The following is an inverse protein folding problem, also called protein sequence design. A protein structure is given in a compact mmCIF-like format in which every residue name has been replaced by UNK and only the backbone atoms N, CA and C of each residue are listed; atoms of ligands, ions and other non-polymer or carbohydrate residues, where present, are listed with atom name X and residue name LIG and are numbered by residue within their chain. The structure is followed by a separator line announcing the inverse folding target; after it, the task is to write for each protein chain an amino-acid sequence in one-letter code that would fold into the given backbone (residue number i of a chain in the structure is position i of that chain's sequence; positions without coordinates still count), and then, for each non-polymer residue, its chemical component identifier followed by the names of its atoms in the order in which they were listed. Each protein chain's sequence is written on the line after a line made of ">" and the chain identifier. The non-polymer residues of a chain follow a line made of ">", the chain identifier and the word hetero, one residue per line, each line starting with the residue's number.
data_IF_493760597269
#
_entry.id   IF_493760597269
#
_cell.length_a   1.000
_cell.length_b   1.000
_cell.length_c   1.000
_cell.angle_alpha   90.00
_cell.angle_beta   90.00
_cell.angle_gamma   90.00
#
_symmetry.space_group_name_H-M   'P 1'
#
loop_
_entity.id
_entity.type
_entity.pdbx_description
1 polymer ?
#
# COMPACT_ATOMS: atom_id res chain seq x y z
N UNK A 1 -66.66 23.99 -15.60
CA UNK A 1 -64.86 23.29 -15.96
C UNK A 1 -64.84 22.29 -16.43
N UNK A 2 -64.45 21.76 -17.82
CA UNK A 2 -64.96 20.14 -18.14
C UNK A 2 -63.60 19.53 -17.52
N UNK A 3 -64.37 18.18 -17.81
CA UNK A 3 -62.76 17.18 -16.84
C UNK A 3 -61.90 17.37 -17.70
N UNK A 4 -62.03 17.93 -19.06
CA UNK A 4 -60.48 18.34 -19.82
C UNK A 4 -59.37 19.52 -18.56
N UNK A 5 -60.06 20.33 -18.21
CA UNK A 5 -59.73 21.78 -17.64
C UNK A 5 -59.41 21.06 -16.26
N UNK A 6 -60.29 19.97 -15.64
CA UNK A 6 -59.49 19.79 -14.24
C UNK A 6 -58.32 18.95 -14.03
N UNK A 7 -58.24 18.13 -15.13
CA UNK A 7 -57.01 17.04 -15.37
C UNK A 7 -55.71 17.72 -15.21
N UNK A 8 -56.19 19.10 -16.19
CA UNK A 8 -55.20 20.06 -16.55
C UNK A 8 -54.30 20.86 -14.94
N UNK A 9 -55.53 21.27 -14.47
CA UNK A 9 -55.15 21.68 -12.98
C UNK A 9 -54.68 20.96 -12.00
N UNK A 10 -55.40 19.52 -12.13
CA UNK A 10 -54.65 18.84 -11.31
C UNK A 10 -52.85 18.39 -11.67
N UNK A 11 -52.95 18.11 -13.00
CA UNK A 11 -51.40 18.05 -13.64
C UNK A 11 -50.38 18.76 -13.34
N UNK A 12 -50.92 20.40 -12.96
CA UNK A 12 -50.15 21.84 -12.95
C UNK A 12 -49.69 21.85 -11.55
N UNK A 13 -51.13 20.84 -10.57
CA UNK A 13 -50.45 21.04 -8.82
C UNK A 13 -49.77 20.24 -8.55
N UNK A 14 -49.89 18.86 -9.29
CA UNK A 14 -48.98 17.87 -9.07
C UNK A 14 -47.17 18.73 -9.28
N UNK A 15 -47.06 18.99 -10.47
CA UNK A 15 -45.94 19.48 -11.14
C UNK A 15 -45.13 20.31 -10.32
N UNK A 16 -46.07 21.40 -9.31
CA UNK A 16 -44.78 22.38 -8.56
C UNK A 16 -44.94 21.42 -7.32
N UNK A 17 -45.23 20.20 -6.68
CA UNK A 17 -45.17 19.81 -5.72
C UNK A 17 -43.62 19.06 -5.47
N UNK A 18 -42.91 18.81 -7.09
CA UNK A 18 -41.86 17.62 -7.09
C UNK A 18 -40.64 18.33 -7.14
N UNK A 19 -40.72 20.18 -7.01
CA UNK A 19 -40.02 20.82 -6.83
C UNK A 19 -39.43 21.40 -5.21
N UNK A 20 -40.03 20.68 -4.25
CA UNK A 20 -39.23 21.28 -2.74
C UNK A 20 -37.82 19.63 -2.40
N UNK A 21 -37.49 19.41 -3.62
CA UNK A 21 -36.39 18.88 -2.51
C UNK A 21 -35.19 19.89 -2.34
N UNK A 22 -35.61 20.45 -0.75
CA UNK A 22 -34.68 21.30 -0.14
C UNK A 22 -33.14 21.47 -0.69
N UNK A 23 -33.01 22.48 -1.56
CA UNK A 23 -31.97 23.31 -2.12
C UNK A 23 -30.80 23.52 -0.38
N UNK A 24 -30.27 22.22 -0.01
CA UNK A 24 -29.49 22.31 1.31
C UNK A 24 -28.37 23.18 0.77
N UNK A 25 -27.78 24.25 1.16
CA UNK A 25 -26.22 24.69 1.18
C UNK A 25 -25.48 23.96 1.16
N UNK A 26 -24.85 23.31 0.53
CA UNK A 26 -23.30 22.44 0.58
C UNK A 26 -22.34 23.30 1.28
N UNK A 27 -22.65 23.01 2.77
CA UNK A 27 -21.25 23.41 3.35
C UNK A 27 -19.92 22.34 3.87
N UNK A 28 -18.89 22.89 4.08
CA UNK A 28 -17.39 22.10 3.67
C UNK A 28 -18.26 21.20 5.12
N UNK A 29 -17.95 19.96 5.13
CA UNK A 29 -17.79 19.19 6.65
C UNK A 29 -16.89 19.81 7.16
N UNK A 30 -16.98 19.42 8.47
CA UNK A 30 -15.89 19.85 9.29
C UNK A 30 -14.46 18.67 9.55
N UNK A 31 -15.20 17.64 9.25
CA UNK A 31 -13.85 16.66 8.70
C UNK A 31 -14.08 16.10 7.52
N UNK A 32 -13.19 16.26 6.46
CA UNK A 32 -13.75 16.30 5.12
C UNK A 32 -13.14 14.36 5.19
N UNK A 33 -13.83 13.57 4.48
CA UNK A 33 -13.12 12.47 3.43
C UNK A 33 -11.68 12.48 3.33
N UNK A 34 -11.36 11.00 2.96
CA UNK A 34 -10.00 10.95 2.38
C UNK A 34 -9.66 9.36 2.08
N UNK A 35 -9.32 9.20 1.02
CA UNK A 35 -8.89 7.97 0.73
C UNK A 35 -6.93 7.75 0.38
N UNK A 36 -6.41 6.73 0.76
CA UNK A 36 -5.50 6.28 0.52
C UNK A 36 -5.43 4.82 -0.13
N UNK A 37 -4.36 4.55 -1.10
CA UNK A 37 -3.90 3.17 -1.33
C UNK A 37 -2.47 3.08 -1.47
N UNK A 38 -2.11 1.50 -1.52
CA UNK A 38 -0.91 1.65 -1.57
C UNK A 38 -0.26 0.08 -1.68
N UNK A 39 0.21 -0.05 -2.71
CA UNK A 39 0.42 -1.52 -3.12
C UNK A 39 1.57 -2.32 -2.38
N UNK A 40 1.05 -2.99 -1.47
CA UNK A 40 1.92 -3.40 -0.49
C UNK A 40 2.22 -4.69 -1.07
N UNK A 41 4.05 -5.24 -1.39
CA UNK A 41 3.90 -6.53 -1.94
C UNK A 41 3.08 -6.73 -3.13
N UNK A 42 2.51 -7.59 -3.28
CA UNK A 42 1.44 -7.60 -4.54
C UNK A 42 0.00 -7.40 -3.87
N UNK A 43 -0.30 -7.18 -2.84
CA UNK A 43 -1.46 -6.65 -2.00
C UNK A 43 -2.19 -5.26 -2.33
N UNK A 44 -3.30 -4.75 -2.44
CA UNK A 44 -3.67 -3.89 -2.95
C UNK A 44 -4.19 -2.91 -1.67
N UNK A 45 -3.74 -2.21 -0.74
CA UNK A 45 -4.47 -1.68 0.28
C UNK A 45 -4.63 -0.31 0.33
N UNK A 46 -6.30 -0.45 0.81
CA UNK A 46 -6.53 1.08 0.88
C UNK A 46 -6.94 1.09 1.89
N UNK A 47 -7.10 2.75 2.45
CA UNK A 47 -7.81 3.33 3.57
C UNK A 47 -8.58 4.42 3.14
N UNK A 48 -9.99 4.36 3.82
CA UNK A 48 -11.02 5.43 3.44
C UNK A 48 -11.24 5.79 5.14
N UNK A 49 -11.25 7.15 5.31
CA UNK A 49 -11.15 7.98 6.63
C UNK A 49 -12.09 9.47 6.72
N UNK A 50 -12.19 9.94 7.68
CA UNK A 50 -12.38 11.15 7.73
C UNK A 50 -11.25 12.01 8.31
N UNK A 51 -10.81 12.96 8.32
CA UNK A 51 -9.77 13.86 8.69
C UNK A 51 -10.26 14.97 10.02
N UNK A 52 -10.45 14.65 11.02
CA UNK A 52 -10.44 16.01 11.88
C UNK A 52 -9.65 16.58 11.77
N UNK A 53 -9.64 17.61 12.48
CA UNK A 53 -8.76 19.09 13.32
C UNK A 53 -8.74 19.40 14.76
N UNK A 54 -7.73 19.62 14.99
CA UNK A 54 -7.98 19.78 16.38
C UNK A 54 -8.92 21.13 16.93
N UNK A 55 -8.97 22.26 16.19
CA UNK A 55 -9.61 23.02 16.00
C UNK A 55 -9.39 23.67 18.09
N UNK A 56 -7.94 24.08 18.23
CA UNK A 56 -7.68 24.45 19.55
C UNK A 56 -7.82 23.67 20.48
N UNK A 57 -8.67 22.46 20.60
CA UNK A 57 -8.53 21.45 21.46
C UNK A 57 -7.37 20.31 21.76
N UNK A 58 -7.59 20.05 22.85
CA UNK A 58 -6.43 18.80 23.19
C UNK A 58 -6.73 17.59 22.63
N UNK A 59 -6.07 16.77 22.32
CA UNK A 59 -6.92 15.72 21.32
C UNK A 59 -6.66 14.24 22.24
N UNK A 60 -5.74 13.89 23.22
CA UNK A 60 -5.60 12.71 23.74
C UNK A 60 -5.49 12.94 25.11
N UNK A 61 -6.42 12.68 25.89
CA UNK A 61 -6.74 12.03 27.06
C UNK A 61 -7.66 13.24 27.64
N UNK A 62 -8.63 14.02 26.25
CA UNK A 62 -9.66 15.19 26.56
C UNK A 62 -10.43 14.69 25.17
N UNK A 63 -10.69 14.93 24.46
CA UNK A 63 -11.73 14.68 22.93
C UNK A 63 -11.62 13.24 22.96
N UNK A 64 -10.08 12.68 22.68
CA UNK A 64 -10.25 11.20 22.83
C UNK A 64 -10.30 10.85 24.50
N UNK A 65 -10.94 10.16 25.12
CA UNK A 65 -10.23 9.57 26.34
C UNK A 65 -9.31 8.63 26.26
N UNK A 66 -8.23 8.35 27.44
CA UNK A 66 -8.04 7.15 27.44
C UNK A 66 -8.58 6.26 28.16
N UNK A 67 -8.47 5.20 27.47
CA UNK A 67 -8.67 3.80 27.89
C UNK A 67 -10.75 3.42 27.31
N UNK A 68 -10.71 4.65 26.66
CA UNK A 68 -12.31 4.25 26.09
C UNK A 68 -12.03 3.88 24.35
N UNK A 69 -12.86 3.21 23.70
CA UNK A 69 -12.91 2.68 22.48
C UNK A 69 -13.33 4.38 21.27
N UNK A 70 -12.59 4.21 20.73
CA UNK A 70 -12.43 5.59 19.48
C UNK A 70 -13.01 4.69 18.53
N UNK A 71 -13.58 4.84 17.20
CA UNK A 71 -13.87 4.86 15.88
C UNK A 71 -12.35 6.00 15.40
N UNK A 72 -11.28 5.10 15.32
CA UNK A 72 -10.19 5.86 14.69
C UNK A 72 -10.50 7.07 13.71
N UNK A 73 -10.36 7.85 14.07
CA UNK A 73 -10.82 9.31 12.79
C UNK A 73 -12.52 10.21 13.42
N UNK A 74 -13.55 10.52 12.37
CA UNK A 74 -14.12 11.51 12.66
C UNK A 74 -15.42 10.93 11.40
N UNK A 75 -16.90 10.84 12.00
CA UNK A 75 -18.04 10.67 11.22
C UNK A 75 -17.93 8.84 11.09
N UNK A 76 -17.79 8.48 9.86
CA UNK A 76 -18.23 6.84 9.17
C UNK A 76 -16.43 6.37 9.76
N UNK A 77 -17.01 5.37 10.05
CA UNK A 77 -16.30 4.28 10.68
C UNK A 77 -14.69 4.20 9.50
N UNK A 78 -13.59 4.30 9.82
CA UNK A 78 -11.92 4.31 8.78
C UNK A 78 -12.36 3.05 9.30
N UNK A 79 -12.59 3.01 6.81
CA UNK A 79 -11.91 1.37 6.57
C UNK A 79 -10.98 1.23 6.21
N UNK A 80 -10.19 -0.03 6.39
CA UNK A 80 -9.36 -0.92 5.40
C UNK A 80 -9.34 -1.96 4.73
N UNK A 81 -9.34 -1.59 3.28
CA UNK A 81 -9.48 -3.13 2.80
C UNK A 81 -7.95 -3.63 2.17
N UNK A 82 -7.98 -5.09 2.44
CA UNK A 82 -6.70 -5.93 1.47
C UNK A 82 -7.10 -5.98 0.31
N UNK A 83 -6.38 -6.29 -0.54
CA UNK A 83 -7.22 -7.14 -1.44
C UNK A 83 -6.82 -8.86 -1.58
N UNK A 84 -6.40 -9.01 -0.79
CA UNK A 84 -5.59 -10.33 -0.61
C UNK A 84 -5.04 -10.55 1.11
N UNK A 85 -5.13 -11.62 1.53
CA UNK A 85 -4.59 -12.16 3.07
C UNK A 85 -3.52 -11.07 3.46
N UNK A 86 -3.16 -11.01 4.63
CA UNK A 86 -2.08 -10.41 5.38
C UNK A 86 -1.52 -10.88 6.70
N UNK A 87 -0.81 -9.94 7.28
CA UNK A 87 -0.54 -10.28 8.31
C UNK A 87 -0.54 -8.90 9.22
N UNK A 88 -1.17 -8.46 10.36
CA UNK A 88 -1.15 -7.34 10.97
C UNK A 88 -0.65 -7.60 12.34
N UNK A 89 0.78 -6.60 12.30
CA UNK A 89 1.69 -7.28 13.77
C UNK A 89 1.78 -8.90 13.75
N UNK A 90 2.13 -9.52 12.66
CA UNK A 90 2.15 -11.00 12.94
C UNK A 90 0.88 -11.76 13.12
N UNK A 91 0.04 -11.14 12.85
CA UNK A 91 -1.63 -11.71 13.46
C UNK A 91 -2.38 -12.03 11.32
N UNK A 92 -2.48 -13.07 11.60
CA UNK A 92 -3.29 -13.29 10.20
C UNK A 92 -4.36 -12.66 10.05
N UNK A 93 -4.66 -12.45 8.79
CA UNK A 93 -5.93 -11.81 8.36
C UNK A 93 -6.73 -11.85 7.16
N UNK A 94 -7.86 -12.35 6.98
CA UNK A 94 -8.17 -12.93 5.29
C UNK A 94 -8.40 -11.77 4.56
N UNK A 95 -8.14 -11.62 3.36
CA UNK A 95 -8.64 -10.59 2.70
C UNK A 95 -10.38 -9.93 2.86
N UNK A 96 -10.40 -8.72 2.70
CA UNK A 96 -11.96 -8.19 2.76
C UNK A 96 -11.38 -6.64 3.27
N UNK A 97 -12.66 -5.80 3.71
CA UNK A 97 -13.10 -4.78 4.26
C UNK A 97 -13.27 -4.99 5.32
N UNK A 98 -12.51 -4.37 6.57
CA UNK A 98 -12.33 -4.11 7.78
C UNK A 98 -12.91 -2.38 8.49
N UNK A 99 -13.23 -2.54 9.89
CA UNK A 99 -13.11 -1.08 10.02
C UNK A 99 -12.00 -1.12 11.30
N UNK A 100 -11.48 0.28 11.77
CA UNK A 100 -10.23 0.47 12.37
C UNK A 100 -11.17 1.21 13.61
N UNK A 101 -10.62 0.61 15.40
CA UNK A 101 -11.11 0.93 16.09
C UNK A 101 -9.86 1.53 16.55
N UNK A 102 -9.58 2.07 17.96
CA UNK A 102 -8.55 2.33 19.04
C UNK A 102 -9.25 2.38 20.16
N UNK A 103 -8.28 2.04 20.70
CA UNK A 103 -8.33 1.69 22.39
C UNK A 103 -6.66 3.09 22.68
N UNK A 104 -6.76 4.05 23.22
CA UNK A 104 -5.84 4.57 23.43
C UNK A 104 -5.12 4.71 24.66
N UNK A 105 -4.28 5.00 25.31
CA UNK A 105 -3.31 5.00 26.52
C UNK A 105 -2.33 5.57 26.58
N UNK A 106 -1.45 5.99 27.52
CA UNK A 106 -0.41 7.01 27.45
C UNK A 106 0.91 5.92 26.76
N UNK A 107 0.65 5.00 27.11
CA UNK A 107 2.21 3.61 26.98
C UNK A 107 1.73 2.67 26.01
N UNK A 108 0.68 2.32 25.81
CA UNK A 108 0.37 1.30 25.10
C UNK A 108 -1.05 1.31 24.24
N UNK A 109 -1.45 1.53 22.77
CA UNK A 109 -2.84 1.49 22.12
C UNK A 109 -2.94 0.15 21.88
N UNK A 110 -4.43 -0.07 21.87
CA UNK A 110 -5.14 -1.54 21.50
C UNK A 110 -5.71 -0.69 20.19
N UNK A 111 -4.94 -1.46 19.01
CA UNK A 111 -5.81 -1.42 17.30
C UNK A 111 -7.06 -2.42 17.58
N UNK A 112 -7.76 -2.47 17.12
CA UNK A 112 -8.88 -2.84 16.92
C UNK A 112 -9.62 -3.03 15.38
N UNK A 113 -9.53 -4.40 14.64
CA UNK A 113 -10.11 -4.61 13.27
C UNK A 113 -11.18 -5.04 13.78
N UNK A 114 -12.27 -4.74 13.08
CA UNK A 114 -13.94 -5.23 13.00
C UNK A 114 -14.39 -5.23 11.69
N UNK A 115 -15.15 -6.51 12.04
CA UNK A 115 -16.19 -6.66 10.61
C UNK A 115 -17.26 -5.75 9.98
N UNK A 116 -17.55 -5.53 11.29
CA UNK A 116 -18.67 -4.22 11.06
C UNK A 116 -18.08 -3.19 10.77
N UNK A 117 -18.30 -2.67 9.32
CA UNK A 117 -18.05 -1.63 8.28
C UNK A 117 -18.63 -0.40 8.43
N UNK A 118 -19.65 -0.28 8.92
CA UNK A 118 -21.36 0.44 8.65
C UNK A 118 -21.74 1.17 9.57
N UNK A 119 -20.83 1.29 11.12
CA UNK A 119 -21.25 2.00 12.23
C UNK A 119 -20.83 3.39 11.84
N UNK A 120 -21.33 4.45 12.79
CA UNK A 120 -21.04 5.83 12.44
C UNK A 120 -20.85 6.32 13.79
N UNK A 121 -19.48 6.57 14.42
CA UNK A 121 -19.50 6.69 15.44
C UNK A 121 -18.87 5.43 15.97
N UNK A 122 -18.53 5.74 17.74
CA UNK A 122 -18.84 4.19 18.28
C UNK A 122 -19.77 4.00 18.84
N UNK A 123 -21.07 4.35 18.59
CA UNK A 123 -22.36 4.29 19.26
C UNK A 123 -22.91 2.88 18.29
N UNK A 124 -23.08 1.93 19.26
CA UNK A 124 -23.36 0.28 19.03
C UNK A 124 -22.11 -0.51 18.33
N UNK A 125 -20.79 -0.29 18.70
CA UNK A 125 -19.88 -0.67 18.79
C UNK A 125 -19.94 -1.66 19.69
N UNK A 126 -19.77 -3.23 19.28
CA UNK A 126 -19.70 -4.67 20.45
C UNK A 126 -18.19 -4.90 19.98
N UNK A 127 -17.86 -5.65 21.06
CA UNK A 127 -16.10 -6.72 20.64
C UNK A 127 -16.82 -8.07 20.17
N UNK A 128 -18.40 -8.47 19.50
CA UNK A 128 -18.39 -9.45 18.85
C UNK A 128 -18.11 -9.21 17.48
N UNK A 129 -18.23 -8.24 16.94
CA UNK A 129 -17.90 -7.42 15.79
C UNK A 129 -15.95 -7.87 15.75
N UNK A 130 -15.16 -7.96 16.71
CA UNK A 130 -14.04 -7.92 16.68
C UNK A 130 -13.31 -9.09 15.79
N UNK A 131 -12.71 -8.93 14.57
CA UNK A 131 -11.74 -9.69 13.96
C UNK A 131 -10.38 -10.16 14.67
N UNK A 132 -9.91 -9.34 15.01
CA UNK A 132 -8.69 -8.95 16.22
C UNK A 132 -8.51 -7.61 16.71
N UNK A 133 -7.66 -7.65 17.90
CA UNK A 133 -7.25 -6.85 18.73
C UNK A 133 -5.52 -6.76 18.89
N UNK A 134 -4.67 -5.77 18.51
CA UNK A 134 -3.58 -5.99 18.70
C UNK A 134 -3.08 -4.81 19.75
N UNK A 135 -1.95 -4.73 20.46
CA UNK A 135 -1.00 -3.55 21.09
C UNK A 135 0.11 -2.85 20.11
N UNK A 136 0.21 -1.55 20.22
CA UNK A 136 1.28 -1.32 19.87
C UNK A 136 1.79 0.13 20.63
N UNK A 137 2.87 0.53 20.08
CA UNK A 137 3.62 1.60 21.10
C UNK A 137 3.20 3.40 19.99
N UNK A 138 2.52 4.26 21.24
CA UNK A 138 2.66 5.24 20.69
C UNK A 138 4.22 5.91 20.82
N UNK A 139 4.55 6.81 19.51
CA UNK A 139 5.18 7.29 19.53
C UNK A 139 4.93 9.59 19.92
N UNK A 140 6.02 9.99 19.80
CA UNK A 140 6.00 11.23 19.59
C UNK A 140 6.23 11.87 18.40
N UNK A 141 5.76 12.71 17.31
CA UNK A 141 5.50 13.48 16.36
C UNK A 141 6.52 14.56 16.07
N UNK A 142 7.69 14.55 15.16
CA UNK A 142 8.54 15.63 15.29
C UNK A 142 8.15 17.15 15.19
N UNK A 143 6.86 17.07 14.69
CA UNK A 143 6.29 18.37 14.47
C UNK A 143 4.71 18.42 15.30
N UNK A 144 3.90 19.51 15.58
CA UNK A 144 2.48 19.49 15.91
C UNK A 144 1.24 19.10 14.44
N UNK A 145 0.41 18.04 14.16
CA UNK A 145 -0.42 17.80 13.49
C UNK A 145 -1.63 18.18 13.62
N UNK A 146 -2.29 19.60 13.19
CA UNK A 146 -3.11 19.93 13.71
C UNK A 146 -4.29 19.24 12.73
N UNK A 147 -4.51 18.35 11.64
CA UNK A 147 -5.56 17.83 11.27
C UNK A 147 -4.77 16.25 10.74
N UNK A 148 -5.67 15.62 11.83
CA UNK A 148 -5.15 14.09 11.81
C UNK A 148 -4.64 13.04 10.13
N UNK A 149 -4.00 12.67 10.21
CA UNK A 149 -3.42 11.85 8.54
C UNK A 149 -3.23 10.20 9.21
N UNK A 150 -3.50 10.07 8.24
CA UNK A 150 -3.01 8.29 8.07
C UNK A 150 -2.21 8.08 6.88
N UNK A 151 -1.36 7.41 6.73
CA UNK A 151 -0.28 7.58 5.30
C UNK A 151 0.29 5.87 6.01
N UNK A 152 0.72 5.48 4.76
CA UNK A 152 2.06 4.39 4.55
C UNK A 152 2.95 4.90 4.79
N UNK A 153 3.69 3.81 5.66
CA UNK A 153 5.37 4.38 5.83
C UNK A 153 6.13 2.90 5.71
N UNK A 154 7.27 3.27 5.60
CA UNK A 154 8.40 2.02 5.84
C UNK A 154 8.01 0.86 5.04
N UNK A 155 7.85 1.34 3.49
CA UNK A 155 8.01 0.36 2.73
C UNK A 155 8.91 -0.38 1.95
N UNK A 156 8.52 -1.79 2.21
CA UNK A 156 9.65 -3.21 1.66
C UNK A 156 8.81 -3.79 0.79
N UNK A 157 9.29 -4.67 -0.09
CA UNK A 157 9.42 -5.48 -1.07
C UNK A 157 7.88 -6.49 -0.40
N UNK A 158 7.85 -6.74 0.85
CA UNK A 158 7.07 -8.23 1.51
C UNK A 158 5.97 -7.17 2.53
N UNK A 159 5.98 -5.91 2.77
CA UNK A 159 5.12 -5.51 3.74
C UNK A 159 5.40 -3.54 3.78
N UNK A 160 4.18 -2.84 4.27
CA UNK A 160 4.49 -1.78 4.65
C UNK A 160 3.80 -1.45 6.30
N UNK A 161 4.06 0.33 6.75
CA UNK A 161 3.45 0.25 7.86
C UNK A 161 2.29 1.07 7.59
N UNK A 162 1.40 0.96 8.53
CA UNK A 162 0.26 2.00 8.44
C UNK A 162 0.41 3.12 9.82
N UNK A 163 0.11 4.53 9.71
CA UNK A 163 1.05 4.94 10.81
C UNK A 163 -0.27 6.39 10.36
N UNK A 164 -0.81 6.63 12.15
CA UNK A 164 -1.74 7.60 11.95
C UNK A 164 -1.18 8.64 13.32
N UNK A 165 -1.11 9.68 12.67
CA UNK A 165 -0.69 10.82 13.35
C UNK A 165 -1.76 12.17 14.08
N UNK A 166 -1.47 12.54 14.82
CA UNK A 166 -2.37 13.53 15.31
C UNK A 166 -1.96 14.37 16.15
N UNK A 167 -2.16 15.55 16.15
CA UNK A 167 -1.21 16.48 17.41
C UNK A 167 -0.30 16.41 17.47
N UNK A 168 0.41 15.38 18.59
CA UNK A 168 1.79 15.15 18.80
C UNK A 168 2.33 13.75 19.40
N UNK A 169 1.03 13.09 18.69
CA UNK A 169 0.60 11.58 18.83
C UNK A 169 0.99 10.79 17.69
N UNK A 170 2.08 9.78 17.45
CA UNK A 170 1.93 8.99 16.19
C UNK A 170 1.77 7.84 16.62
N UNK A 171 0.69 6.67 16.36
CA UNK A 171 0.89 5.34 16.24
C UNK A 171 1.29 4.87 14.94
N UNK A 172 1.75 3.75 14.80
CA UNK A 172 1.87 2.87 13.78
C UNK A 172 1.71 1.55 13.84
N UNK A 173 1.19 0.35 12.91
CA UNK A 173 1.32 -0.97 12.72
C UNK A 173 1.58 -1.50 12.00
N UNK A 174 2.54 -2.24 11.69
CA UNK A 174 3.17 -3.54 10.57
C UNK A 174 2.05 -3.96 9.94
N UNK A 175 1.90 -3.84 8.55
CA UNK A 175 1.54 -4.89 7.58
C UNK A 175 2.29 -5.77 6.46
N UNK A 176 2.39 -6.74 6.67
CA UNK A 176 3.15 -8.02 5.83
C UNK A 176 2.11 -8.65 4.98
N UNK A 177 3.12 -9.16 3.86
CA UNK A 177 1.93 -10.04 2.81
C UNK A 177 3.29 -10.65 1.92
N UNK A 178 2.22 -12.14 2.05
CA UNK A 178 2.50 -13.27 1.12
C UNK A 178 3.47 -12.60 -0.41
N UNK A 179 4.51 -12.66 -0.77
CA UNK A 179 5.09 -12.43 -2.17
C UNK A 179 5.80 -13.44 -2.28
N UNK A 180 6.77 -14.12 -1.72
CA UNK A 180 7.87 -15.33 -2.23
C UNK A 180 7.04 -16.60 -2.88
N UNK A 181 6.30 -16.87 -2.17
CA UNK A 181 4.93 -18.35 -2.46
C UNK A 181 4.52 -17.61 -3.59
N UNK A 182 4.01 -16.43 -4.10
CA UNK A 182 3.16 -16.01 -5.40
C UNK A 182 4.50 -16.38 -6.19
N UNK A 183 5.64 -15.43 -5.92
CA UNK A 183 6.46 -15.15 -7.60
C UNK A 183 7.09 -16.56 -7.60
N UNK A 184 7.27 -17.34 -6.53
CA UNK A 184 8.08 -18.72 -6.75
C UNK A 184 7.25 -19.40 -7.54
N UNK A 185 6.03 -19.66 -7.00
CA UNK A 185 5.14 -20.57 -8.32
C UNK A 185 4.86 -20.07 -9.18
N UNK A 186 5.34 -18.43 -10.04
CA UNK A 186 5.14 -18.33 -11.01
C UNK A 186 6.24 -18.77 -11.40
N UNK A 187 7.55 -18.26 -11.44
CA UNK A 187 8.80 -18.94 -11.92
C UNK A 187 8.60 -20.13 -12.24
N UNK A 188 8.10 -20.95 -11.41
CA UNK A 188 7.61 -22.42 -11.42
C UNK A 188 7.07 -22.65 -12.65
N UNK A 189 5.95 -21.91 -12.92
CA UNK A 189 4.78 -22.38 -14.13
C UNK A 189 5.67 -21.82 -15.46
N UNK A 190 6.21 -20.26 -14.96
CA UNK A 190 6.14 -19.64 -16.62
C UNK A 190 7.57 -20.20 -16.88
N UNK A 191 7.98 -20.21 -15.85
CA UNK A 191 10.10 -19.97 -16.65
C UNK A 191 10.60 -21.91 -15.87
N UNK A 192 10.33 -22.50 -15.43
CA UNK A 192 10.92 -23.78 -15.39
C UNK A 192 10.18 -24.91 -16.07
N UNK A 193 8.81 -24.73 -15.80
CA UNK A 193 7.82 -25.56 -16.55
C UNK A 193 7.66 -25.65 -17.67
N UNK A 194 7.15 -24.20 -18.25
CA UNK A 194 7.41 -23.87 -19.60
C UNK A 194 8.14 -23.89 -20.62
N UNK A 195 9.38 -23.81 -20.22
CA UNK A 195 10.66 -23.08 -20.79
C UNK A 195 10.18 -22.69 -21.95
N UNK A 196 9.68 -21.04 -21.53
CA UNK A 196 9.48 -20.16 -22.88
C UNK A 196 10.53 -19.60 -23.58
N UNK A 197 10.53 -18.98 -24.85
CA UNK A 197 11.27 -18.40 -25.73
C UNK A 197 11.17 -16.97 -25.31
N UNK A 198 10.39 -16.39 -24.66
CA UNK A 198 10.35 -14.70 -24.54
C UNK A 198 11.63 -14.65 -23.08
N UNK A 199 12.28 -14.20 -23.68
CA UNK A 199 13.65 -13.49 -22.63
C UNK A 199 13.51 -12.77 -21.69
N UNK A 200 12.47 -12.01 -21.43
CA UNK A 200 12.04 -11.34 -20.48
C UNK A 200 11.45 -11.90 -18.90
N UNK A 201 11.12 -12.90 -19.33
CA UNK A 201 10.55 -14.33 -18.32
C UNK A 201 11.90 -14.73 -17.33
N UNK A 202 12.73 -14.83 -18.40
CA UNK A 202 13.90 -15.14 -17.51
C UNK A 202 14.80 -14.02 -17.15
N UNK A 203 15.09 -12.97 -17.29
CA UNK A 203 14.74 -12.08 -16.85
C UNK A 203 14.62 -11.68 -15.81
N UNK A 204 13.47 -11.82 -15.47
CA UNK A 204 12.56 -11.55 -14.42
C UNK A 204 13.09 -12.18 -13.29
N UNK A 205 12.67 -13.69 -13.59
CA UNK A 205 13.09 -15.19 -13.04
C UNK A 205 14.41 -14.79 -12.13
N UNK A 206 15.76 -14.25 -12.79
CA UNK A 206 16.86 -14.23 -13.10
C UNK A 206 17.03 -12.74 -11.74
N UNK A 207 16.46 -12.12 -12.25
CA UNK A 207 16.15 -10.97 -11.16
C UNK A 207 15.89 -10.80 -9.72
N UNK A 208 14.63 -11.61 -10.04
CA UNK A 208 13.85 -11.96 -8.63
C UNK A 208 15.16 -13.01 -7.55
N UNK A 209 15.69 -13.81 -8.70
CA UNK A 209 16.67 -14.79 -7.60
C UNK A 209 17.98 -14.02 -6.80
N UNK A 210 18.35 -13.15 -7.93
CA UNK A 210 19.27 -12.30 -7.62
C UNK A 210 18.82 -11.35 -6.20
N UNK A 211 18.16 -10.57 -6.26
CA UNK A 211 17.16 -9.34 -5.09
C UNK A 211 17.07 -10.05 -3.84
N UNK A 212 17.03 -11.71 -3.70
CA UNK A 212 16.30 -12.12 -2.82
C UNK A 212 16.91 -13.48 -2.16
N UNK A 213 18.32 -13.14 -2.83
CA UNK A 213 19.51 -13.66 -2.73
C UNK A 213 19.22 -15.41 -2.51
N UNK A 214 18.77 -15.83 -3.38
CA UNK A 214 18.41 -17.39 -3.81
C UNK A 214 19.19 -17.92 -4.41
N UNK A 215 19.31 -19.20 -4.89
CA UNK A 215 19.96 -19.75 -5.95
C UNK A 215 20.64 -18.44 -7.40
N UNK A 216 22.12 -18.12 -6.90
CA UNK A 216 22.98 -17.27 -7.99
C UNK A 216 23.58 -18.32 -9.02
N UNK A 217 23.54 -19.60 -8.92
CA UNK A 217 23.91 -20.18 -10.21
C UNK A 217 22.36 -20.25 -11.15
N UNK A 218 21.31 -20.65 -10.95
CA UNK A 218 20.28 -20.62 -11.38
C UNK A 218 20.55 -19.37 -12.01
N UNK A 219 20.05 -18.10 -11.05
CA UNK A 219 19.86 -16.75 -11.80
C UNK A 219 21.06 -16.40 -12.60
N UNK A 220 21.92 -16.90 -12.66
CA UNK A 220 23.08 -17.40 -13.76
C UNK A 220 22.31 -16.96 -15.41
N UNK A 221 22.17 -19.28 -15.13
CA UNK A 221 21.61 -19.32 -16.11
C UNK A 221 20.45 -18.92 -16.79
N UNK A 222 19.46 -18.36 -16.16
CA UNK A 222 18.51 -17.77 -16.84
C UNK A 222 18.95 -16.01 -17.35
N UNK A 223 19.66 -15.43 -16.82
CA UNK A 223 20.41 -14.36 -17.12
C UNK A 223 20.99 -14.74 -18.47
N UNK A 224 21.72 -15.38 -18.67
CA UNK A 224 22.54 -15.96 -20.02
C UNK A 224 21.54 -16.12 -20.91
N UNK A 225 20.52 -16.81 -20.43
CA UNK A 225 19.43 -17.02 -21.92
C UNK A 225 18.55 -16.40 -21.81
N UNK A 226 18.13 -14.82 -21.03
CA UNK A 226 17.26 -13.81 -21.16
C UNK A 226 18.53 -12.72 -22.25
N UNK A 227 19.82 -13.30 -22.13
CA UNK A 227 20.64 -12.42 -23.09
C UNK A 227 21.04 -13.32 -24.52
N UNK A 228 20.76 -14.40 -24.68
CA UNK A 228 20.99 -15.02 -26.35
C UNK A 228 21.05 -14.66 -27.46
N UNK A 229 19.60 -13.74 -27.10
CA UNK A 229 19.04 -13.92 -28.75
C UNK A 229 18.36 -11.97 -28.71
N UNK A 230 18.16 -11.45 -27.22
CA UNK A 230 18.21 -10.01 -27.20
C UNK A 230 18.95 -9.34 -26.11
N UNK A 231 20.24 -8.93 -26.51
CA UNK A 231 20.93 -8.18 -25.25
C UNK A 231 20.46 -7.27 -25.27
N UNK A 232 20.10 -6.21 -24.10
CA UNK A 232 19.95 -5.07 -23.20
C UNK A 232 21.05 -4.60 -22.25
N UNK A 233 21.08 -3.12 -22.19
CA UNK A 233 22.18 -2.86 -21.30
C UNK A 233 21.56 -3.20 -19.75
N UNK A 234 20.16 -2.67 -19.71
CA UNK A 234 19.84 -3.63 -17.97
C UNK A 234 19.87 -4.70 -17.62
N UNK A 235 19.74 -6.00 -18.79
CA UNK A 235 19.90 -7.48 -18.76
C UNK A 235 21.49 -8.26 -18.26
N UNK A 236 22.53 -7.32 -19.50
CA UNK A 236 23.86 -7.17 -19.06
C UNK A 236 24.23 -6.39 -17.78
N UNK A 237 23.47 -5.61 -17.05
CA UNK A 237 24.14 -5.04 -15.82
C UNK A 237 23.60 -6.10 -14.83
N UNK A 238 22.42 -6.84 -15.09
CA UNK A 238 22.06 -7.51 -13.86
C UNK A 238 23.12 -8.82 -13.84
N UNK A 239 23.46 -9.31 -15.65
CA UNK A 239 24.22 -10.23 -15.17
C UNK A 239 25.40 -9.95 -14.77
N UNK A 240 26.11 -8.92 -14.70
CA UNK A 240 27.70 -8.33 -14.49
C UNK A 240 27.58 -8.48 -12.75
N UNK A 241 26.24 -8.10 -12.22
CA UNK A 241 25.98 -8.06 -10.45
C UNK A 241 25.59 -9.43 -10.41
N UNK A 242 25.07 -10.52 -11.40
CA UNK A 242 25.11 -12.14 -10.58
C UNK A 242 26.87 -12.49 -10.46
N UNK A 243 27.19 -12.05 -11.76
CA UNK A 243 28.71 -12.80 -11.89
C UNK A 243 29.93 -12.49 -10.88
N UNK A 244 29.48 -11.25 -10.13
CA UNK A 244 30.03 -10.69 -9.28
C UNK A 244 29.74 -11.39 -7.65
N UNK A 245 28.60 -11.33 -7.33
CA UNK A 245 27.78 -12.25 -6.44
C UNK A 245 28.69 -14.08 -6.49
N UNK A 246 28.93 -14.17 -7.97
CA UNK A 246 29.37 -15.77 -7.91
C UNK A 246 31.19 -15.53 -7.72
N UNK A 247 31.38 -14.12 -7.18
CA UNK A 247 33.15 -14.18 -7.95
C UNK A 247 34.04 -14.14 -8.81
N UNK A 248 33.10 -14.32 -9.87
CA UNK A 248 33.67 -13.94 -11.27
C UNK A 248 33.97 -12.45 -11.69
N UNK A 249 35.09 -11.96 -10.97
CA UNK A 249 35.13 -10.52 -11.31
C UNK A 249 35.63 -9.64 -12.23
N UNK A 250 36.30 -10.85 -13.64
CA UNK A 250 36.17 -10.03 -14.81
C UNK A 250 35.47 -10.18 -15.54
N UNK A 251 34.41 -11.75 -15.66
CA UNK A 251 33.03 -11.62 -16.40
C UNK A 251 32.46 -10.18 -15.76
N UNK A 252 32.26 -10.09 -14.96
CA UNK A 252 31.50 -9.06 -14.39
C UNK A 252 31.93 -7.80 -14.93
N UNK A 253 33.32 -7.23 -15.13
CA UNK A 253 34.12 -6.32 -15.67
C UNK A 253 33.84 -6.33 -16.99
N UNK A 254 33.79 -7.44 -17.55
CA UNK A 254 33.18 -6.85 -18.81
C UNK A 254 31.94 -7.30 -19.57
N UNK A 255 31.08 -8.15 -19.08
CA UNK A 255 29.63 -7.89 -18.64
C UNK A 255 29.00 -6.25 -18.48
N UNK A 256 29.61 -5.31 -17.24
CA UNK A 256 29.31 -4.15 -17.01
C UNK A 256 29.55 -3.09 -18.15
N UNK A 257 31.01 -3.13 -18.83
CA UNK A 257 31.44 -2.42 -19.53
C UNK A 257 30.61 -2.77 -21.07
N UNK A 258 30.04 -3.80 -21.36
CA UNK A 258 29.09 -3.63 -22.51
C UNK A 258 27.94 -3.13 -22.28
N UNK A 259 26.94 -3.56 -21.16
CA UNK A 259 25.97 -2.83 -20.41
C UNK A 259 26.28 -1.45 -20.25
N UNK A 260 27.57 -0.58 -20.19
CA UNK A 260 27.86 0.61 -20.15
C UNK A 260 27.68 1.34 -21.47
N UNK A 261 28.17 0.27 -22.58
CA UNK A 261 28.59 1.11 -23.38
C UNK A 261 27.19 0.74 -24.59
N UNK A 262 26.37 -0.13 -24.33
CA UNK A 262 25.16 -0.11 -24.64
C UNK A 262 24.28 1.28 -24.36
N UNK A 263 24.55 1.11 -22.94
CA UNK A 263 23.54 2.56 -22.37
C UNK A 263 24.20 3.91 -23.31
N UNK A 264 25.41 4.56 -22.76
CA UNK A 264 25.91 5.21 -23.71
C UNK A 264 24.79 5.27 -24.96
N UNK A 265 25.17 4.16 -26.23
CA UNK A 265 24.34 4.24 -27.53
C UNK A 265 23.07 4.99 -26.96
N UNK A 266 21.92 4.15 -26.07
CA UNK A 266 20.80 4.54 -26.11
C UNK A 266 20.82 5.86 -25.03
N UNK A 267 21.80 6.93 -25.11
CA UNK A 267 21.70 7.75 -24.22
C UNK A 267 20.86 8.42 -22.86
N UNK A 268 21.35 6.38 -22.26
CA UNK A 268 21.19 6.65 -20.56
C UNK A 268 22.28 6.81 -19.76
N UNK A 269 21.98 7.92 -19.27
CA UNK A 269 22.97 8.21 -18.58
C UNK A 269 22.98 7.50 -16.45
N UNK A 270 21.61 7.23 -16.57
CA UNK A 270 22.03 6.28 -15.31
C UNK A 270 22.44 4.71 -15.23
N UNK A 271 22.35 4.59 -16.44
CA UNK A 271 22.94 3.13 -16.40
C UNK A 271 24.24 3.04 -17.33
N UNK A 272 24.83 4.41 -17.67
CA UNK A 272 26.10 4.52 -17.43
C UNK A 272 26.62 4.66 -16.13
N UNK A 273 25.93 5.35 -15.19
CA UNK A 273 26.64 5.31 -13.91
C UNK A 273 26.37 4.45 -13.16
N UNK A 274 25.68 3.53 -13.43
CA UNK A 274 25.25 2.14 -12.30
C UNK A 274 26.79 1.43 -12.69
N UNK A 275 27.04 1.19 -13.66
CA UNK A 275 28.49 0.63 -14.61
C UNK A 275 29.45 0.85 -13.42
N UNK A 276 29.59 2.26 -14.24
CA UNK A 276 30.50 2.55 -13.58
C UNK A 276 30.92 2.60 -12.18
N UNK A 277 29.86 2.75 -11.22
CA UNK A 277 29.97 2.24 -9.68
C UNK A 277 30.16 0.51 -9.12
N UNK A 278 29.70 -0.52 -10.29
CA UNK A 278 29.78 -1.50 -10.19
C UNK A 278 31.61 -1.85 -10.49
N UNK A 279 31.58 -1.10 -11.58
CA UNK A 279 33.16 -1.86 -12.14
C UNK A 279 34.22 -0.88 -10.95
N UNK A 280 33.95 -0.19 -10.37
CA UNK A 280 34.70 0.68 -9.05
C UNK A 280 34.49 -0.10 -8.27
N UNK A 281 33.87 -0.91 -7.99
CA UNK A 281 33.39 -1.74 -6.69
C UNK A 281 34.32 -2.94 -6.44
N UNK A 282 34.85 -3.26 -7.78
CA UNK A 282 35.40 -4.26 -8.05
C UNK A 282 37.23 -4.35 -8.10
N UNK A 283 37.32 -2.96 -8.07
CA UNK A 283 38.80 -2.64 -7.94
C UNK A 283 39.32 -2.35 -6.71
#
# INVERSE_FOLDING_TARGET
>A
MNIKTRILTLLLTVLCLTVAEAQQIQMPQASPSAQISQKVGLTDVTVEYSRPSMRGRKIFGELVPFGDVWRTGANAATTITFSTDVKLEGNDLPAGTYALYSIPRKDDWTIIVSSNTKLWGAVGYTDEDDVMRFRVKPGKTGQRYETMEINFVDITDTGASLAIKWENTRVKFRIETEVDGIVMDQIKDLVIDQQPTNPGLYYQAANYYFTNKKDMDQAYEWIVKSEEDDPKYWTMHLKAKIELELGKKKEAIESAKKSMDMAKEAKNPDYVGLNERLIKSIR
#
